data_IF_086733128159
#
_entry.id   IF_086733128159
#
_cell.length_a   1.000
_cell.length_b   1.000
_cell.length_c   1.000
_cell.angle_alpha   90.00
_cell.angle_beta   90.00
_cell.angle_gamma   90.00
#
_symmetry.space_group_name_H-M   'P 1'
#
loop_
_entity.id
_entity.type
_entity.pdbx_description
1 polymer ?
#
# COMPACT_ATOMS: atom_id res chain seq x y z
N UNK A 1 -59.91 -30.61 21.43
CA UNK A 1 -58.35 -30.62 21.33
C UNK A 1 -58.51 -31.34 20.20
N UNK A 2 -58.72 -32.62 19.77
CA UNK A 2 -58.14 -33.50 18.42
C UNK A 2 -58.38 -32.21 17.38
N UNK A 3 -59.81 -31.54 16.96
CA UNK A 3 -60.03 -30.70 15.83
C UNK A 3 -58.83 -29.62 15.49
N UNK A 4 -58.80 -29.04 16.99
CA UNK A 4 -57.43 -27.79 16.61
C UNK A 4 -56.23 -28.57 16.26
N UNK A 5 -55.90 -29.27 16.85
CA UNK A 5 -54.43 -29.89 16.59
C UNK A 5 -54.45 -30.73 14.99
N UNK A 6 -55.92 -30.54 14.72
CA UNK A 6 -55.89 -31.13 13.18
C UNK A 6 -55.70 -29.44 12.34
N UNK A 7 -56.14 -28.68 12.90
CA UNK A 7 -56.12 -27.51 12.07
C UNK A 7 -54.73 -26.86 12.45
N UNK A 8 -53.90 -27.27 13.29
CA UNK A 8 -52.66 -26.50 13.33
C UNK A 8 -51.81 -27.12 12.35
N UNK A 9 -52.06 -28.44 12.73
CA UNK A 9 -50.83 -29.30 11.59
C UNK A 9 -51.19 -28.84 10.05
N UNK A 10 -52.41 -28.39 9.37
CA UNK A 10 -52.76 -27.66 8.42
C UNK A 10 -52.43 -26.92 7.80
N UNK A 11 -52.17 -25.47 9.09
CA UNK A 11 -51.42 -24.02 9.31
C UNK A 11 -49.96 -24.28 8.63
N UNK A 12 -49.39 -25.48 9.88
CA UNK A 12 -47.66 -25.16 9.40
C UNK A 12 -47.62 -26.19 8.08
N UNK A 13 -48.51 -26.86 7.47
CA UNK A 13 -48.03 -27.94 6.39
C UNK A 13 -48.07 -26.19 4.98
N UNK A 14 -49.12 -25.82 5.11
CA UNK A 14 -49.10 -24.34 4.21
C UNK A 14 -48.42 -23.38 4.17
N UNK A 15 -47.59 -23.42 5.93
CA UNK A 15 -46.31 -22.23 5.83
C UNK A 15 -44.55 -23.14 5.01
N UNK A 16 -44.94 -24.83 4.89
CA UNK A 16 -43.88 -25.05 4.33
C UNK A 16 -43.59 -25.03 2.57
N UNK A 17 -44.76 -24.67 2.42
CA UNK A 17 -44.66 -24.37 0.40
C UNK A 17 -44.55 -23.01 -0.06
N UNK A 18 -44.17 -22.26 1.32
CA UNK A 18 -43.79 -20.67 0.88
C UNK A 18 -42.39 -20.40 1.11
N UNK A 19 -41.82 -21.51 0.41
CA UNK A 19 -39.75 -21.23 -0.07
C UNK A 19 -39.48 -20.17 -1.08
N UNK A 20 -39.72 -19.44 -1.22
CA UNK A 20 -39.33 -18.28 -2.52
C UNK A 20 -38.27 -19.19 -2.98
N UNK A 21 -38.43 -19.46 -4.20
CA UNK A 21 -37.12 -19.68 -5.01
C UNK A 21 -36.09 -18.94 -5.13
N UNK A 22 -34.99 -18.40 -4.70
CA UNK A 22 -34.46 -17.41 -5.11
C UNK A 22 -34.30 -17.73 -6.39
N UNK A 23 -34.71 -16.36 -7.11
CA UNK A 23 -34.57 -16.27 -8.60
C UNK A 23 -32.93 -16.67 -8.79
N UNK A 24 -32.47 -17.08 -9.89
CA UNK A 24 -31.34 -17.32 -10.55
C UNK A 24 -30.69 -15.68 -10.95
N UNK A 25 -31.19 -15.09 -10.73
CA UNK A 25 -30.99 -13.40 -10.88
C UNK A 25 -29.59 -12.54 -10.66
N UNK A 26 -28.89 -13.76 -9.33
CA UNK A 26 -27.75 -13.33 -9.22
C UNK A 26 -26.49 -13.18 -10.27
N UNK A 27 -25.97 -12.21 -11.22
CA UNK A 27 -25.68 -12.50 -12.28
C UNK A 27 -23.93 -13.18 -12.17
N UNK A 28 -23.55 -13.23 -10.85
CA UNK A 28 -22.11 -13.81 -10.27
C UNK A 28 -21.66 -12.58 -9.80
N UNK A 29 -20.89 -12.40 -8.72
CA UNK A 29 -19.50 -11.51 -8.92
C UNK A 29 -18.41 -11.61 -9.60
N UNK A 30 -18.04 -10.59 -10.58
CA UNK A 30 -16.66 -10.94 -10.81
C UNK A 30 -15.49 -10.11 -9.80
N UNK A 31 -14.43 -10.97 -9.93
CA UNK A 31 -13.67 -10.55 -8.68
C UNK A 31 -13.15 -9.44 -9.39
N UNK A 32 -12.41 -8.31 -8.47
CA UNK A 32 -11.66 -7.50 -8.63
C UNK A 32 -10.40 -7.58 -9.64
N UNK A 33 -9.94 -7.09 -10.75
CA UNK A 33 -9.09 -7.30 -10.91
C UNK A 33 -7.62 -6.52 -10.44
N UNK A 34 -8.12 -5.71 -8.89
CA UNK A 34 -7.21 -4.96 -8.39
C UNK A 34 -6.88 -5.26 -7.01
N UNK A 35 -6.04 -5.30 -6.89
CA UNK A 35 -5.29 -6.16 -5.35
C UNK A 35 -4.76 -4.60 -4.56
N UNK A 36 -5.11 -4.73 -3.12
CA UNK A 36 -4.35 -3.96 -2.61
C UNK A 36 -3.23 -3.69 -1.86
N UNK A 37 -2.31 -2.68 -1.62
CA UNK A 37 -0.98 -2.95 -1.66
C UNK A 37 -0.81 -3.35 -0.11
N UNK A 38 -1.71 -3.52 1.04
CA UNK A 38 -1.93 -4.41 1.93
C UNK A 38 -1.91 -5.72 1.95
N UNK A 39 -2.75 -6.41 0.93
CA UNK A 39 -2.80 -7.47 0.64
C UNK A 39 -1.68 -8.31 -0.10
N UNK A 40 -1.25 -7.26 -1.00
CA UNK A 40 0.21 -7.76 -1.69
C UNK A 40 1.33 -7.85 -0.59
N UNK A 41 1.61 -7.22 -0.22
CA UNK A 41 2.41 -7.08 1.18
C UNK A 41 2.53 -8.49 1.93
N UNK A 42 1.14 -8.88 2.37
CA UNK A 42 1.35 -9.95 3.01
C UNK A 42 1.19 -11.17 2.70
N UNK A 43 1.25 -11.18 1.28
CA UNK A 43 1.82 -12.59 0.58
C UNK A 43 3.14 -12.75 0.55
N UNK A 44 4.08 -11.52 1.11
CA UNK A 44 5.17 -12.04 1.16
C UNK A 44 5.33 -12.73 2.60
N UNK A 45 6.00 -13.72 2.71
CA UNK A 45 6.62 -14.75 4.22
C UNK A 45 7.80 -14.82 4.42
N UNK A 46 8.70 -13.77 3.53
CA UNK A 46 10.37 -13.97 4.20
C UNK A 46 11.20 -14.31 2.91
N UNK A 47 10.02 -15.26 1.39
CA UNK A 47 11.02 -15.72 0.74
C UNK A 47 10.37 -15.01 -0.72
N UNK A 48 11.37 -14.69 -1.51
CA UNK A 48 10.58 -14.52 -3.05
C UNK A 48 9.43 -14.89 -3.54
N UNK A 49 8.51 -14.20 -3.63
CA UNK A 49 6.96 -14.91 -4.09
C UNK A 49 7.10 -14.65 -5.96
N UNK A 50 6.55 -15.40 -6.71
CA UNK A 50 6.04 -14.70 -7.94
C UNK A 50 4.63 -14.59 -7.83
N UNK A 51 3.88 -13.45 -8.68
CA UNK A 51 2.86 -13.19 -7.87
C UNK A 51 2.19 -13.22 -9.47
N UNK A 52 1.02 -14.16 -9.09
CA UNK A 52 0.03 -14.70 -9.97
C UNK A 52 -1.65 -14.31 -10.01
N UNK A 53 -2.71 -14.76 -10.76
CA UNK A 53 -3.86 -14.37 -10.12
C UNK A 53 -4.25 -15.24 -9.33
N UNK A 54 -3.56 -16.70 -8.95
CA UNK A 54 -4.01 -17.26 -7.86
C UNK A 54 -3.91 -16.93 -6.70
N UNK A 55 -2.20 -16.71 -6.30
CA UNK A 55 -2.27 -15.99 -5.23
C UNK A 55 -2.41 -14.64 -4.90
N UNK A 56 -3.20 -13.77 -5.88
CA UNK A 56 -3.51 -12.48 -5.65
C UNK A 56 -5.08 -12.93 -5.70
N UNK A 57 -6.08 -13.63 -5.45
CA UNK A 57 -7.27 -13.77 -5.35
C UNK A 57 -7.63 -13.59 -6.72
N UNK A 58 -7.72 -13.93 -7.57
CA UNK A 58 -8.03 -13.32 -9.08
C UNK A 58 -7.76 -11.81 -9.68
N UNK A 59 -7.30 -11.12 -8.91
CA UNK A 59 -6.66 -9.86 -8.86
C UNK A 59 -4.97 -9.90 -10.08
N UNK A 60 -4.68 -8.82 -10.85
CA UNK A 60 -3.68 -8.66 -11.81
C UNK A 60 -3.32 -7.32 -11.84
N UNK A 61 -3.73 -6.25 -10.82
CA UNK A 61 -3.14 -5.03 -11.33
C UNK A 61 -3.09 -4.86 -9.49
N UNK A 62 -2.07 -3.63 -9.29
CA UNK A 62 -2.02 -2.54 -8.64
C UNK A 62 -2.46 -1.62 -8.91
N UNK A 63 -3.08 -0.37 -8.09
CA UNK A 63 -3.06 0.64 -7.84
C UNK A 63 -2.43 1.65 -6.72
N UNK A 64 -1.97 2.67 -6.93
CA UNK A 64 -1.70 3.83 -6.18
C UNK A 64 -1.27 5.25 -6.42
N UNK A 65 -0.79 5.89 -5.33
CA UNK A 65 -0.13 7.75 -5.67
C UNK A 65 1.20 7.38 -5.45
N UNK A 66 2.27 7.75 -6.29
CA UNK A 66 3.68 7.99 -6.52
C UNK A 66 3.80 9.11 -5.63
N UNK A 67 4.98 8.61 -4.61
CA UNK A 67 5.51 9.31 -3.68
C UNK A 67 6.93 9.76 -3.49
N UNK A 68 7.09 8.97 -4.86
CA UNK A 68 9.36 8.95 -5.31
C UNK A 68 9.32 10.59 -5.88
N UNK A 69 10.11 11.49 -4.96
CA UNK A 69 10.70 12.67 -6.08
C UNK A 69 12.01 12.37 -6.06
N UNK A 70 12.43 12.58 -7.36
CA UNK A 70 13.99 12.52 -7.96
C UNK A 70 14.45 13.70 -7.60
N UNK A 71 13.94 15.03 -7.55
CA UNK A 71 14.10 16.10 -7.96
C UNK A 71 15.31 16.51 -6.78
N UNK A 72 15.03 16.12 -5.91
CA UNK A 72 15.87 16.68 -4.23
C UNK A 72 17.28 15.19 -4.32
N UNK A 73 17.37 14.72 -5.32
CA UNK A 73 18.33 13.67 -4.96
C UNK A 73 18.68 12.61 -3.68
N UNK A 74 17.89 12.48 -2.84
CA UNK A 74 17.44 11.85 -1.21
C UNK A 74 16.82 10.58 -1.82
N UNK A 75 16.43 10.12 -2.71
CA UNK A 75 16.09 8.97 -2.93
C UNK A 75 17.17 7.93 -4.11
N UNK A 76 16.90 6.60 -3.56
CA UNK A 76 18.06 5.77 -4.46
C UNK A 76 17.56 5.89 -6.06
N UNK A 77 18.68 5.82 -6.93
CA UNK A 77 17.95 6.13 -8.50
C UNK A 77 17.08 5.51 -8.94
N UNK A 78 15.80 5.39 -9.57
CA UNK A 78 15.28 4.16 -10.35
C UNK A 78 14.68 3.71 -9.60
N UNK A 79 13.82 3.81 -8.38
CA UNK A 79 12.81 3.50 -7.46
C UNK A 79 11.76 4.00 -7.52
N UNK A 80 10.78 3.39 -8.34
CA UNK A 80 9.39 4.24 -8.40
C UNK A 80 8.62 4.07 -6.76
N UNK A 81 8.24 4.61 -6.11
CA UNK A 81 7.72 4.24 -4.84
C UNK A 81 5.97 4.77 -5.07
N UNK A 82 5.35 3.88 -4.67
CA UNK A 82 3.78 3.88 -4.66
C UNK A 82 3.22 3.57 -3.32
N UNK A 83 2.19 4.08 -3.16
CA UNK A 83 1.58 4.16 -1.66
C UNK A 83 -0.19 3.76 -1.95
N UNK A 84 -0.92 2.98 -1.01
CA UNK A 84 -2.50 3.14 -0.93
C UNK A 84 -2.68 3.23 0.39
N UNK A 85 -4.18 3.16 0.34
CA UNK A 85 -4.90 2.74 1.93
C UNK A 85 -6.15 2.03 1.77
N UNK A 86 -6.75 1.45 0.25
CA UNK A 86 -7.59 1.06 -0.11
C UNK A 86 -8.28 0.04 0.72
N UNK A 87 -7.36 -0.73 1.54
CA UNK A 87 -7.63 -1.66 2.73
C UNK A 87 -7.30 -1.65 3.62
N UNK A 88 -8.52 -1.37 4.44
CA UNK A 88 -8.96 -1.06 5.98
C UNK A 88 -8.02 0.29 6.36
N UNK A 89 -8.27 1.38 5.49
CA UNK A 89 -7.77 2.47 5.28
C UNK A 89 -6.15 2.81 6.27
N UNK A 90 -5.51 1.37 5.91
CA UNK A 90 -4.23 0.98 6.48
C UNK A 90 -3.08 1.61 5.37
N UNK A 91 -2.46 2.31 5.55
CA UNK A 91 -1.38 2.98 4.44
C UNK A 91 -0.07 2.22 3.98
N UNK A 92 0.07 1.79 3.26
CA UNK A 92 0.92 1.13 2.40
C UNK A 92 1.59 1.60 1.22
N UNK A 93 3.10 1.23 1.53
CA UNK A 93 3.92 1.45 0.22
C UNK A 93 4.57 0.17 -0.37
N UNK A 94 4.70 0.72 -1.66
CA UNK A 94 5.85 -0.15 -2.51
C UNK A 94 6.87 0.63 -2.92
N UNK A 95 7.77 -0.41 -3.18
CA UNK A 95 8.90 0.08 -4.32
C UNK A 95 8.95 -0.61 -5.51
N UNK A 96 9.30 -0.32 -6.30
CA UNK A 96 9.25 -0.80 -8.04
C UNK A 96 10.38 -0.51 -8.71
N UNK A 97 11.82 -1.26 -8.75
CA UNK A 97 13.07 -0.57 -9.61
C UNK A 97 12.47 -0.56 -11.00
N UNK A 98 11.99 0.56 -11.58
CA UNK A 98 12.17 0.61 -12.66
C UNK A 98 13.07 1.42 -13.80
N UNK A 99 14.41 1.37 -13.16
CA UNK A 99 15.70 2.19 -13.31
C UNK A 99 14.93 3.70 -14.16
N UNK A 100 15.81 4.16 -14.82
CA UNK A 100 15.79 5.65 -15.35
C UNK A 100 14.22 6.32 -15.85
N UNK A 101 13.33 5.37 -15.90
CA UNK A 101 12.43 5.56 -16.49
C UNK A 101 11.10 6.38 -14.99
N UNK A 102 11.77 5.60 -14.05
CA UNK A 102 11.17 6.02 -12.79
C UNK A 102 11.29 7.87 -12.28
N UNK A 103 12.42 8.39 -12.92
CA UNK A 103 11.93 10.00 -12.92
C UNK A 103 11.53 10.27 -13.52
N UNK A 104 9.82 9.87 -14.69
CA UNK A 104 9.41 10.30 -15.33
C UNK A 104 7.58 10.04 -15.22
N UNK A 105 7.86 9.22 -13.54
CA UNK A 105 6.64 9.52 -12.41
C UNK A 105 6.59 10.97 -11.58
N UNK A 106 6.01 11.76 -11.60
CA UNK A 106 6.25 12.68 -10.30
C UNK A 106 5.07 12.11 -9.44
N UNK A 107 5.55 12.70 -7.90
CA UNK A 107 4.53 13.06 -6.83
C UNK A 107 3.10 13.26 -7.03
N UNK A 108 1.80 12.73 -6.70
CA UNK A 108 0.93 12.95 -7.17
C UNK A 108 -0.01 11.92 -8.71
N UNK A 109 0.91 11.50 -9.03
CA UNK A 109 0.63 10.43 -10.49
C UNK A 109 -0.16 9.06 -9.57
N UNK A 110 -1.36 9.44 -10.26
CA UNK A 110 -1.80 8.01 -9.69
C UNK A 110 -1.82 6.71 -10.92
N UNK A 111 -1.12 5.98 -10.53
CA UNK A 111 -0.76 5.10 -11.23
C UNK A 111 -1.84 3.09 -11.34
N UNK A 112 -1.61 2.90 -12.50
CA UNK A 112 -2.49 1.36 -12.62
C UNK A 112 -1.28 0.34 -12.80
N UNK A 113 -0.78 -0.30 -12.51
CA UNK A 113 0.36 -1.35 -12.50
C UNK A 113 -0.21 -2.81 -13.07
N UNK A 114 0.11 -3.53 -13.56
CA UNK A 114 -0.07 -4.95 -14.29
C UNK A 114 1.11 -5.66 -13.62
N UNK A 115 0.77 -6.44 -12.32
CA UNK A 115 1.72 -6.95 -11.14
C UNK A 115 1.94 -8.69 -11.64
N UNK A 116 0.97 -9.15 -12.55
CA UNK A 116 1.27 -10.25 -12.99
C UNK A 116 2.41 -11.09 -13.74
N UNK A 117 2.97 -12.10 -13.07
CA UNK A 117 4.48 -12.34 -13.40
C UNK A 117 5.73 -11.91 -13.02
N UNK A 118 5.56 -10.60 -12.10
CA UNK A 118 6.20 -9.93 -10.65
C UNK A 118 6.94 -10.86 -9.87
N UNK A 119 7.66 -10.22 -9.59
CA UNK A 119 8.58 -11.07 -8.53
C UNK A 119 8.35 -10.08 -6.67
N UNK A 120 7.77 -10.11 -5.99
CA UNK A 120 8.14 -9.67 -4.80
C UNK A 120 9.04 -10.40 -3.67
N UNK A 121 9.81 -9.18 -3.26
CA UNK A 121 10.86 -9.75 -2.93
C UNK A 121 11.91 -8.31 -2.50
N UNK A 122 12.33 -9.13 -1.01
CA UNK A 122 13.58 -8.33 -0.51
C UNK A 122 14.80 -8.05 -0.98
N UNK A 123 15.34 -6.67 -1.44
CA UNK A 123 16.51 -6.46 -1.99
C UNK A 123 16.93 -5.18 -0.80
N UNK A 124 17.99 -5.73 -0.26
CA UNK A 124 18.65 -4.79 0.54
C UNK A 124 18.16 -4.37 1.52
N UNK A 125 17.11 -5.34 2.20
CA UNK A 125 16.12 -4.83 2.94
C UNK A 125 14.89 -4.32 2.74
N UNK A 126 14.68 -3.84 1.69
CA UNK A 126 13.51 -3.06 1.20
C UNK A 126 12.73 -4.21 0.52
N UNK A 127 11.02 -4.16 0.96
CA UNK A 127 10.25 -5.16 -0.09
C UNK A 127 9.83 -4.40 -1.39
N UNK A 128 10.55 -4.86 -2.23
CA UNK A 128 10.22 -4.36 -4.12
C UNK A 128 9.73 -5.30 -4.93
N UNK A 129 8.57 -5.24 -5.74
CA UNK A 129 8.17 -5.62 -6.83
C UNK A 129 9.19 -5.91 -8.09
N UNK A 130 9.47 -6.33 -8.02
CA UNK A 130 10.92 -6.38 -9.48
C UNK A 130 10.22 -7.14 -11.00
N UNK A 131 10.83 -7.07 -11.87
CA UNK A 131 10.67 -7.40 -13.41
C UNK A 131 9.08 -7.05 -13.56
N UNK A 132 8.38 -5.26 -12.78
CA UNK A 132 8.11 -4.59 -13.77
C UNK A 132 8.63 -3.97 -15.19
N UNK A 133 8.13 -3.46 -16.00
CA UNK A 133 8.04 -2.93 -17.14
C UNK A 133 7.57 -1.37 -17.07
N UNK A 134 7.73 -0.47 -17.59
CA UNK A 134 7.37 0.52 -18.48
C UNK A 134 5.39 0.60 -18.83
N UNK A 135 6.17 -0.35 -20.01
CA UNK A 135 4.91 -1.12 -20.53
C UNK A 135 3.66 -2.16 -19.91
N UNK A 136 4.32 -1.78 -18.68
CA UNK A 136 2.94 -2.62 -17.29
C UNK A 136 1.95 -1.56 -16.70
N UNK A 137 3.11 0.01 -17.00
CA UNK A 137 2.42 1.00 -15.94
C UNK A 137 1.28 1.70 -16.96
N UNK A 138 0.15 2.19 -16.12
CA UNK A 138 -0.44 3.35 -16.98
C UNK A 138 -0.64 4.29 -15.82
N UNK A 139 -0.49 5.60 -16.45
CA UNK A 139 -0.90 6.62 -15.60
C UNK A 139 -2.73 7.28 -15.65
N UNK A 140 -3.08 6.74 -14.27
CA UNK A 140 -4.41 7.21 -14.56
C UNK A 140 -4.95 8.72 -14.22
N UNK A 141 -4.09 9.31 -13.64
CA UNK A 141 -3.96 10.48 -12.97
C UNK A 141 -3.27 10.84 -12.68
N UNK A 142 -2.75 12.48 -12.63
CA UNK A 142 -1.66 13.05 -12.34
C UNK A 142 -2.54 14.37 -11.30
N UNK A 143 -1.59 15.19 -9.95
CA UNK A 143 -1.56 16.26 -9.20
C UNK A 143 -2.90 15.45 -8.02
N UNK A 144 -2.95 14.18 -8.07
CA UNK A 144 -3.81 13.62 -6.74
C UNK A 144 -3.37 13.97 -5.60
N UNK A 145 -4.04 14.15 -4.50
CA UNK A 145 -3.32 14.54 -3.47
C UNK A 145 -3.39 13.46 -2.80
N UNK A 146 -1.89 13.57 -2.19
CA UNK A 146 -1.14 12.34 -1.51
C UNK A 146 -1.30 12.23 0.27
N UNK A 147 -1.59 11.26 0.70
CA UNK A 147 -2.00 11.07 2.06
C UNK A 147 -0.43 10.65 2.43
N UNK A 148 -0.68 11.71 3.50
CA UNK A 148 0.51 11.96 4.16
C UNK A 148 -0.10 12.14 5.72
N UNK A 149 0.14 11.35 6.33
CA UNK A 149 -0.37 10.95 7.87
C UNK A 149 1.00 11.43 8.78
N UNK A 150 0.59 12.32 10.05
CA UNK A 150 1.38 12.51 11.01
C UNK A 150 1.61 11.01 11.71
N UNK A 151 2.42 10.85 12.43
CA UNK A 151 2.97 9.99 13.02
C UNK A 151 4.17 9.53 13.53
N UNK A 152 4.19 9.29 15.20
CA UNK A 152 4.97 9.24 16.08
C UNK A 152 6.18 8.59 15.62
N UNK A 153 7.11 9.27 16.44
CA UNK A 153 8.72 8.45 15.92
C UNK A 153 8.45 6.96 16.53
N UNK A 154 7.78 6.91 17.97
CA UNK A 154 8.00 5.64 18.46
C UNK A 154 7.22 4.76 17.94
N UNK A 155 5.97 5.19 16.96
CA UNK A 155 4.92 4.31 16.16
C UNK A 155 5.78 3.90 15.02
N UNK A 156 6.39 4.58 14.64
CA UNK A 156 7.50 3.86 13.40
C UNK A 156 8.17 3.10 13.85
N UNK A 157 9.15 3.38 15.16
CA UNK A 157 10.05 2.27 16.05
C UNK A 157 9.71 0.85 16.09
N UNK A 158 8.35 0.27 16.71
CA UNK A 158 7.12 -0.34 16.81
C UNK A 158 7.38 -1.24 15.79
N UNK A 159 6.52 -0.32 14.34
CA UNK A 159 6.66 -1.49 13.68
C UNK A 159 6.86 -0.33 12.20
N UNK A 160 8.29 -0.37 12.08
CA UNK A 160 8.78 0.06 11.13
C UNK A 160 8.60 -0.34 9.49
N UNK A 161 7.90 -1.97 9.52
CA UNK A 161 7.36 -2.80 7.75
C UNK A 161 6.14 -2.10 7.92
N UNK A 162 5.42 -1.31 8.63
CA UNK A 162 4.02 -0.67 8.41
C UNK A 162 4.22 0.51 7.05
N UNK A 163 5.34 0.98 7.68
CA UNK A 163 5.49 2.32 7.26
C UNK A 163 6.77 2.33 6.44
N UNK A 164 7.28 1.16 5.80
CA UNK A 164 8.20 1.05 4.75
C UNK A 164 7.56 1.04 3.14
N UNK A 165 8.48 2.16 2.56
CA UNK A 165 8.32 2.82 1.35
C UNK A 165 6.43 3.93 1.04
N UNK A 166 6.05 4.23 2.83
CA UNK A 166 5.71 5.12 2.54
C UNK A 166 6.21 6.56 2.91
N UNK A 167 4.95 7.67 2.70
CA UNK A 167 5.34 9.27 2.90
C UNK A 167 4.44 9.50 3.82
N UNK A 168 5.04 9.21 4.86
CA UNK A 168 4.34 10.02 6.56
C UNK A 168 5.25 11.64 6.86
N UNK A 169 4.44 12.31 7.76
CA UNK A 169 5.20 13.61 8.35
C UNK A 169 5.15 13.33 10.03
N UNK A 170 6.22 13.52 10.53
CA UNK A 170 6.65 13.79 11.96
C UNK A 170 6.77 15.22 12.34
N UNK A 171 5.52 15.95 13.23
CA UNK A 171 4.86 17.35 13.47
C UNK A 171 6.16 17.26 14.60
N UNK A 172 6.39 18.64 14.26
CA UNK A 172 7.81 19.04 15.98
C UNK A 172 8.52 18.37 16.07
N UNK A 173 9.67 17.88 15.22
CA UNK A 173 10.67 17.30 15.31
C UNK A 173 11.90 17.95 15.70
N UNK A 174 12.45 18.04 16.15
CA UNK A 174 14.51 18.78 16.75
C UNK A 174 15.40 17.96 16.38
N UNK A 175 16.34 18.45 16.35
CA UNK A 175 17.59 17.38 15.68
C UNK A 175 17.98 17.29 17.30
N UNK A 176 18.93 16.09 17.69
CA UNK A 176 19.54 15.71 18.89
C UNK A 176 21.08 15.26 19.23
N UNK A 177 21.81 15.76 18.67
CA UNK A 177 22.11 17.75 19.32
C UNK A 177 21.47 18.18 18.31
N UNK A 178 21.16 19.13 19.21
CA UNK A 178 21.02 20.18 18.21
C UNK A 178 22.04 20.56 17.17
N UNK A 179 21.63 20.99 15.68
CA UNK A 179 22.39 21.61 14.90
C UNK A 179 22.60 22.86 14.89
N UNK A 180 23.99 23.33 14.76
CA UNK A 180 24.43 24.69 15.02
C UNK A 180 23.84 25.15 13.18
N UNK A 181 23.49 26.57 13.43
CA UNK A 181 23.39 27.77 12.56
C UNK A 181 24.24 27.83 10.86
N UNK A 182 23.44 27.49 9.99
CA UNK A 182 24.43 26.74 8.91
C UNK A 182 24.89 25.46 8.84
N UNK A 183 24.33 24.52 9.37
CA UNK A 183 25.08 22.90 9.22
C UNK A 183 23.57 22.58 8.00
N UNK A 184 24.48 21.38 7.49
CA UNK A 184 23.49 21.06 6.65
C UNK A 184 22.71 19.77 7.29
N UNK A 185 22.16 18.94 6.94
CA UNK A 185 21.40 17.35 7.20
C UNK A 185 21.65 16.06 6.58
N UNK A 186 23.05 16.58 5.36
CA UNK A 186 24.09 15.61 5.24
C UNK A 186 24.38 14.31 5.94
N UNK A 187 24.50 13.50 5.62
CA UNK A 187 24.61 11.91 6.57
C UNK A 187 23.81 11.44 7.54
N UNK A 188 23.82 10.82 8.64
CA UNK A 188 22.59 10.41 9.53
C UNK A 188 22.68 11.62 10.46
N UNK A 189 21.29 12.02 10.97
CA UNK A 189 21.36 12.56 11.98
C UNK A 189 20.27 12.14 12.75
N UNK A 190 20.16 12.17 14.14
CA UNK A 190 19.10 11.57 15.00
C UNK A 190 18.08 12.85 15.28
N UNK A 191 16.90 12.58 15.09
CA UNK A 191 15.71 13.78 15.25
C UNK A 191 14.70 13.14 16.49
N UNK A 192 14.15 14.21 17.19
CA UNK A 192 13.20 13.46 18.35
C UNK A 192 12.13 14.60 18.12
N UNK A 193 10.73 14.02 18.54
CA UNK A 193 9.42 14.44 18.63
C UNK A 193 8.67 14.72 19.85
N UNK A 194 9.74 14.22 20.64
CA UNK A 194 9.37 14.11 22.05
C UNK A 194 8.17 12.49 22.57
N UNK A 195 8.24 11.32 21.30
CA UNK A 195 8.24 10.19 21.51
C UNK A 195 9.19 9.39 21.11
N UNK A 196 10.49 9.54 20.99
CA UNK A 196 11.62 8.66 20.33
C UNK A 196 12.45 9.08 19.60
N UNK A 197 13.64 8.87 19.31
CA UNK A 197 14.72 9.19 18.49
C UNK A 197 14.69 8.43 16.97
N UNK A 198 14.53 9.00 15.96
CA UNK A 198 14.87 8.21 14.51
C UNK A 198 15.96 8.43 14.06
N UNK A 199 16.69 8.46 13.14
CA UNK A 199 17.85 8.14 11.96
C UNK A 199 17.34 9.10 10.84
N UNK A 200 17.71 10.50 10.79
CA UNK A 200 16.96 10.87 9.18
C UNK A 200 18.69 10.66 8.63
N UNK A 201 18.40 10.05 7.20
CA UNK A 201 19.60 9.67 6.76
C UNK A 201 19.05 11.20 5.44
N UNK A 202 19.95 11.64 5.10
CA UNK A 202 20.14 12.73 3.93
C UNK A 202 21.53 12.85 2.98
N UNK A 203 21.32 12.10 1.66
CA UNK A 203 22.36 11.79 0.79
C UNK A 203 23.52 13.33 0.72
N UNK A 204 24.54 12.94 0.13
CA UNK A 204 26.09 14.09 0.63
C UNK A 204 25.35 15.40 -0.85
N UNK A 205 24.78 14.68 -1.46
CA UNK A 205 24.05 15.20 -3.10
C UNK A 205 22.78 16.05 -2.72
N UNK A 206 22.12 16.05 -1.94
CA UNK A 206 20.85 16.09 -1.89
C UNK A 206 20.72 17.64 -1.84
N UNK A 207 19.38 17.94 -2.55
CA UNK A 207 19.65 19.58 -2.23
C UNK A 207 18.13 20.11 -1.70
N UNK A 208 18.35 19.26 -0.29
CA UNK A 208 17.12 19.31 0.63
C UNK A 208 18.28 20.30 1.67
N UNK A 209 17.26 21.78 1.54
CA UNK A 209 17.66 22.72 2.64
C UNK A 209 17.52 22.13 3.84
#
# INVERSE_FOLDING_TARGET
MKKILSYLFCLIALFSFWGCKKSDNYPGGIVSSYISLFDVRNIYKGTDVSLSSDNMFGAEKIAGVVVSDHSGGNLPAGFLILQDNRRLSKLRGITIPIGADAATYLPGDSLVINVTGAILKKVDGILQLTGIKNSDIVKAASGVAINTPIVKSNEVLADPQSFESTLISIAKVGFDPNLPPGSTYAGDRLINDGFGNLTLHTETGSNIC
#
